data_IF_039436912072
#
_entry.id   IF_039436912072
#
_cell.length_a   1.000
_cell.length_b   1.000
_cell.length_c   1.000
_cell.angle_alpha   90.00
_cell.angle_beta   90.00
_cell.angle_gamma   90.00
#
_symmetry.space_group_name_H-M   'P 1'
#
loop_
_entity.id
_entity.type
_entity.pdbx_description
1 polymer ?
#
# COMPACT_ATOMS: atom_id res chain seq x y z
N UNK A 1 16.29 19.62 12.93
CA UNK A 1 16.38 18.47 12.26
C UNK A 1 15.49 17.46 12.48
N UNK A 2 14.13 17.74 12.85
CA UNK A 2 13.28 17.79 13.89
C UNK A 2 12.85 16.29 14.01
N UNK A 3 11.65 16.00 13.05
CA UNK A 3 10.37 15.42 14.09
C UNK A 3 10.34 14.08 12.32
N UNK A 4 10.39 14.69 11.54
CA UNK A 4 9.96 14.08 10.57
C UNK A 4 11.25 12.88 10.05
N UNK A 5 11.91 12.47 10.00
CA UNK A 5 12.93 11.56 10.47
C UNK A 5 12.80 10.76 11.15
N UNK A 6 12.03 11.13 12.36
CA UNK A 6 12.09 10.10 13.63
C UNK A 6 10.84 9.29 12.98
N UNK A 7 9.69 10.48 12.66
CA UNK A 7 8.84 9.42 12.44
C UNK A 7 8.91 8.74 10.93
N UNK A 8 9.61 8.79 10.33
CA UNK A 8 9.75 8.14 8.73
C UNK A 8 10.39 6.67 9.14
N UNK A 9 11.49 6.71 10.29
CA UNK A 9 12.15 5.59 11.00
C UNK A 9 10.98 4.78 11.63
N UNK A 10 10.35 5.47 12.87
CA UNK A 10 9.21 4.41 13.07
C UNK A 10 8.79 3.96 12.08
N UNK A 11 7.65 4.13 10.86
CA UNK A 11 7.33 3.86 9.89
C UNK A 11 7.80 3.24 9.39
N UNK A 12 9.28 2.56 9.25
CA UNK A 12 9.74 1.69 8.64
C UNK A 12 9.60 0.94 9.75
N UNK A 13 10.09 0.90 10.23
CA UNK A 13 10.73 -0.08 11.97
C UNK A 13 9.11 -0.90 12.07
N UNK A 14 8.03 -0.50 11.64
CA UNK A 14 5.94 -0.26 11.61
C UNK A 14 5.94 -1.62 10.69
N UNK A 15 6.57 -1.27 9.59
CA UNK A 15 6.57 -2.05 8.30
C UNK A 15 7.24 -3.54 8.32
N UNK A 16 8.75 -2.92 8.87
CA UNK A 16 9.64 -4.10 9.04
C UNK A 16 8.84 -5.00 10.36
N UNK A 17 8.73 -5.26 10.71
CA UNK A 17 7.95 -5.55 12.25
C UNK A 17 6.84 -6.28 11.26
N UNK A 18 5.92 -6.25 10.54
CA UNK A 18 4.81 -6.28 9.88
C UNK A 18 5.53 -7.44 9.42
N UNK A 19 6.46 -7.26 8.18
CA UNK A 19 6.41 -8.08 7.10
C UNK A 19 7.74 -9.37 8.35
N UNK A 20 8.36 -8.84 9.12
CA UNK A 20 8.75 -10.12 9.51
C UNK A 20 8.04 -11.44 10.70
N UNK A 21 7.09 -10.85 10.81
CA UNK A 21 6.02 -11.83 11.52
C UNK A 21 5.13 -12.65 10.71
N UNK A 22 4.47 -11.77 9.45
CA UNK A 22 4.32 -12.00 7.94
C UNK A 22 4.93 -13.41 7.44
N UNK A 23 6.38 -12.91 7.20
CA UNK A 23 7.94 -14.46 7.22
C UNK A 23 7.58 -15.53 7.94
N UNK A 24 7.45 -15.07 9.34
CA UNK A 24 7.58 -16.47 10.63
C UNK A 24 6.28 -16.87 10.64
N UNK A 25 5.07 -16.46 9.62
CA UNK A 25 3.49 -17.45 9.49
C UNK A 25 3.31 -18.33 8.78
N UNK A 26 4.52 -17.39 7.60
CA UNK A 26 4.78 -18.35 6.31
C UNK A 26 5.24 -19.93 6.11
N UNK A 27 4.35 -20.97 6.13
CA UNK A 27 5.22 -21.78 6.21
C UNK A 27 5.13 -23.13 5.08
N UNK A 28 4.38 -22.31 3.80
CA UNK A 28 4.53 -22.79 2.30
C UNK A 28 4.14 -22.14 1.30
N UNK A 29 4.22 -22.51 -0.01
CA UNK A 29 3.71 -21.93 -1.02
C UNK A 29 1.80 -21.32 -1.22
N UNK A 30 1.36 -21.72 -0.85
CA UNK A 30 -0.58 -21.43 -0.62
C UNK A 30 -0.49 -20.53 0.56
N UNK A 31 0.49 -19.76 1.39
CA UNK A 31 0.31 -19.02 2.44
C UNK A 31 1.24 -18.03 1.95
N UNK A 32 2.42 -18.28 0.95
CA UNK A 32 2.83 -16.99 0.64
C UNK A 32 1.91 -16.71 -0.95
N UNK A 33 1.41 -17.41 -1.15
CA UNK A 33 0.59 -16.42 -2.39
C UNK A 33 -0.25 -16.20 -2.36
N UNK A 34 -1.40 -17.25 -1.77
CA UNK A 34 -2.86 -16.62 -1.16
C UNK A 34 -3.01 -16.45 0.46
N UNK A 35 -2.08 -16.06 0.92
CA UNK A 35 -2.66 -15.58 2.58
C UNK A 35 -2.57 -17.00 3.11
N UNK A 36 -2.94 -17.75 2.82
CA UNK A 36 -3.17 -19.27 3.38
C UNK A 36 -5.56 -19.62 3.48
N UNK A 37 -5.40 -18.46 2.45
CA UNK A 37 -7.13 -18.18 2.30
C UNK A 37 -7.66 -17.91 3.49
N UNK A 38 -6.69 -17.48 4.45
CA UNK A 38 -7.41 -16.87 5.73
C UNK A 38 -7.87 -15.48 6.00
N UNK A 39 -7.07 -14.93 4.79
CA UNK A 39 -7.54 -13.13 4.52
C UNK A 39 -9.10 -12.88 4.45
N UNK A 40 -9.35 -12.11 5.56
CA UNK A 40 -11.02 -11.50 5.44
C UNK A 40 -10.99 -10.60 4.07
N UNK A 41 -12.30 -10.66 3.08
CA UNK A 41 -12.60 -10.10 1.57
C UNK A 41 -12.19 -8.29 1.68
N UNK A 42 -12.26 -7.36 3.03
CA UNK A 42 -12.13 -6.65 3.40
C UNK A 42 -10.74 -5.81 3.27
N UNK A 43 -9.93 -7.30 4.12
CA UNK A 43 -8.05 -6.92 4.18
C UNK A 43 -7.93 -6.96 2.73
N UNK A 44 -8.27 -8.29 2.12
CA UNK A 44 -7.78 -8.37 0.31
C UNK A 44 -8.22 -7.17 -0.76
N UNK A 45 -9.40 -6.97 -0.30
CA UNK A 45 -9.37 -5.54 -1.11
C UNK A 45 -8.55 -4.35 -0.93
N UNK A 46 -8.22 -4.40 0.11
CA UNK A 46 -7.61 -3.01 0.67
C UNK A 46 -6.33 -3.26 0.13
N UNK A 47 -5.98 -4.62 0.41
CA UNK A 47 -4.29 -4.48 -0.26
C UNK A 47 -4.39 -4.72 -1.44
N UNK A 48 -4.83 -5.28 -2.74
CA UNK A 48 -5.39 -4.68 -3.97
C UNK A 48 -5.61 -3.12 -4.60
N UNK A 49 -6.37 -2.52 -3.76
CA UNK A 49 -6.16 -1.04 -3.97
C UNK A 49 -5.07 -0.69 -3.42
N UNK A 50 -4.41 -0.84 -2.11
CA UNK A 50 -2.94 0.08 -2.14
C UNK A 50 -2.16 -0.23 -3.05
N UNK A 51 -2.24 -2.01 -3.70
CA UNK A 51 -1.11 -1.77 -4.85
C UNK A 51 -1.57 -1.26 -5.77
N UNK A 52 -2.25 -1.08 -6.42
CA UNK A 52 -2.46 -0.01 -7.51
C UNK A 52 -2.29 1.35 -7.34
N UNK A 53 -2.62 1.67 -5.98
CA UNK A 53 -2.37 3.03 -5.59
C UNK A 53 -0.77 3.14 -5.13
N UNK A 54 0.18 2.97 -6.27
CA UNK A 54 1.52 3.38 -5.68
C UNK A 54 1.92 4.45 -5.67
N UNK A 55 3.29 5.18 -7.00
CA UNK A 55 3.45 6.29 -6.78
C UNK A 55 2.48 7.06 -8.20
N UNK A 56 1.55 6.32 -8.64
CA UNK A 56 0.26 6.91 -9.26
C UNK A 56 -0.38 8.19 -8.42
N UNK A 57 -0.69 7.59 -7.08
CA UNK A 57 -1.43 8.58 -6.62
C UNK A 57 -0.87 9.81 -5.76
N UNK A 58 0.53 9.32 -5.76
CA UNK A 58 1.49 10.34 -5.29
C UNK A 58 2.14 11.84 -6.11
N UNK A 59 2.32 11.76 -7.42
CA UNK A 59 2.81 12.76 -8.94
C UNK A 59 2.14 12.18 -9.69
N UNK A 60 1.44 10.82 -10.21
CA UNK A 60 0.62 10.97 -11.61
C UNK A 60 -0.58 11.80 -11.43
N UNK A 61 -1.35 11.16 -10.08
CA UNK A 61 -2.75 11.75 -10.41
C UNK A 61 -2.49 13.39 -10.62
N UNK A 62 -2.29 14.41 -9.67
CA UNK A 62 -1.84 15.33 -9.46
C UNK A 62 -1.33 16.02 -10.60
N UNK A 63 -0.22 15.17 -11.17
CA UNK A 63 -0.08 15.38 -12.61
C UNK A 63 -1.22 15.60 -13.62
N UNK A 64 -1.53 14.72 -13.47
CA UNK A 64 -2.24 14.71 -15.01
C UNK A 64 -3.57 15.41 -14.66
N UNK A 65 -4.14 15.48 -13.47
CA UNK A 65 -4.96 17.02 -13.44
C UNK A 65 -4.51 18.35 -13.53
N UNK A 66 -3.49 18.42 -13.06
CA UNK A 66 -2.69 19.53 -13.34
C UNK A 66 -2.50 20.46 -14.59
N UNK A 67 -2.16 19.38 -15.86
CA UNK A 67 -2.47 19.47 -17.04
C UNK A 67 -3.79 19.61 -17.46
N UNK A 68 -4.54 18.47 -17.37
CA UNK A 68 -5.72 18.10 -18.08
C UNK A 68 -7.06 19.07 -17.56
N UNK A 69 -6.88 18.91 -16.52
CA UNK A 69 -8.00 19.87 -15.05
C UNK A 69 -9.02 19.02 -14.56
N UNK A 70 -9.60 19.24 -13.67
CA UNK A 70 -10.07 18.84 -13.03
C UNK A 70 -11.70 17.47 -13.43
N UNK A 71 -11.55 17.34 -15.12
CA UNK A 71 -12.42 16.61 -15.23
C UNK A 71 -11.51 15.26 -15.44
N UNK A 72 -10.76 15.09 -14.93
CA UNK A 72 -9.73 14.01 -14.58
C UNK A 72 -9.87 13.35 -13.32
N UNK A 73 -10.77 14.03 -12.61
CA UNK A 73 -10.81 14.03 -10.65
C UNK A 73 -11.61 11.92 -10.85
N UNK A 74 -12.16 11.38 -11.76
CA UNK A 74 -12.45 10.31 -11.86
C UNK A 74 -11.58 8.91 -11.65
N UNK A 75 -10.14 9.21 -11.93
CA UNK A 75 -9.16 8.23 -12.01
C UNK A 75 -8.91 8.07 -10.76
N UNK A 76 -8.99 8.33 -9.43
CA UNK A 76 -8.41 7.76 -8.43
C UNK A 76 -9.60 7.01 -7.73
N UNK A 77 -10.90 7.38 -8.39
CA UNK A 77 -12.05 6.42 -7.91
C UNK A 77 -11.81 4.88 -8.41
N UNK A 78 -11.41 4.85 -9.75
CA UNK A 78 -11.02 3.42 -9.94
C UNK A 78 -11.77 3.53 -11.62
#
# INVERSE_FOLDING_TARGET
MSTYYIVLAIYFCIIFAIGIVAARKTEGNSDYVLGGRSLSPGVTALGAGASDMSGWLLLGLPGAVFVSGLDQIWLPIG
#
